data_IF_574640342147
#
_entry.id   IF_574640342147
#
_cell.length_a   1.000
_cell.length_b   1.000
_cell.length_c   1.000
_cell.angle_alpha   90.00
_cell.angle_beta   90.00
_cell.angle_gamma   90.00
#
_symmetry.space_group_name_H-M   'P 1'
#
loop_
_entity.id
_entity.type
_entity.pdbx_description
1 polymer ?
#
# COMPACT_ATOMS: atom_id res chain seq x y z
N UNK A 1 -22.10 5.47 7.04
CA UNK A 1 -20.67 5.41 8.44
C UNK A 1 -20.21 6.82 8.60
N UNK A 2 -19.97 7.14 9.56
CA UNK A 2 -18.74 8.27 9.99
C UNK A 2 -17.78 7.79 10.27
N UNK A 3 -16.52 7.81 9.22
CA UNK A 3 -15.40 6.78 9.46
C UNK A 3 -14.32 7.80 9.63
N UNK A 4 -13.87 7.76 10.95
CA UNK A 4 -12.18 8.92 11.08
C UNK A 4 -10.85 8.04 10.54
N UNK A 5 -10.21 8.80 10.21
CA UNK A 5 -8.90 8.17 9.41
C UNK A 5 -8.21 8.59 10.20
N UNK A 6 -6.82 7.70 10.88
CA UNK A 6 -6.11 8.96 12.15
C UNK A 6 -4.75 8.62 11.37
N UNK A 7 -3.72 9.51 11.48
CA UNK A 7 -2.47 8.90 10.41
C UNK A 7 -1.50 10.33 10.70
N UNK A 8 -0.03 10.18 10.84
CA UNK A 8 1.00 10.95 11.46
C UNK A 8 1.14 11.69 10.19
N UNK A 9 0.90 10.80 8.81
CA UNK A 9 0.86 11.29 7.51
C UNK A 9 0.33 11.63 6.49
N UNK A 10 -0.06 12.84 5.91
CA UNK A 10 -1.00 13.27 4.92
C UNK A 10 -0.23 14.13 4.18
N UNK A 11 -1.42 14.04 2.78
CA UNK A 11 -0.74 15.81 2.12
C UNK A 11 -1.07 17.07 2.79
N UNK A 12 0.53 17.70 2.94
CA UNK A 12 0.83 17.64 1.18
C UNK A 12 2.62 16.79 0.84
N UNK A 13 2.49 16.01 2.22
CA UNK A 13 3.64 14.65 2.10
C UNK A 13 3.08 14.05 1.36
N UNK A 14 3.97 13.53 0.13
CA UNK A 14 3.24 12.60 -1.09
C UNK A 14 4.14 11.55 0.24
N UNK A 15 3.70 10.47 0.05
CA UNK A 15 4.07 9.25 0.35
C UNK A 15 3.02 8.07 -0.31
N UNK A 16 3.48 6.80 -0.25
CA UNK A 16 2.67 5.26 -0.51
C UNK A 16 1.21 5.93 0.51
N UNK A 17 2.01 5.93 1.92
CA UNK A 17 0.63 6.00 2.82
C UNK A 17 -0.64 6.82 2.65
N UNK A 18 0.23 7.90 2.55
CA UNK A 18 -0.93 9.05 2.21
C UNK A 18 -1.72 9.09 0.75
N UNK A 19 -1.01 8.70 -0.39
CA UNK A 19 -2.06 7.57 -1.51
C UNK A 19 -2.83 7.27 -0.90
N UNK A 20 -2.54 6.09 -0.02
CA UNK A 20 -3.42 4.85 0.26
C UNK A 20 -4.58 5.24 1.19
N UNK A 21 -4.34 6.08 1.96
CA UNK A 21 -5.29 7.28 3.09
C UNK A 21 -6.09 7.66 2.14
N UNK A 22 -5.75 8.68 1.09
CA UNK A 22 -6.48 9.53 -0.02
C UNK A 22 -7.57 8.55 -0.58
N UNK A 23 -6.87 7.56 -1.43
CA UNK A 23 -7.48 6.66 -1.88
C UNK A 23 -8.88 6.28 -1.24
N UNK A 24 -8.69 5.01 0.09
CA UNK A 24 -9.58 4.94 0.83
C UNK A 24 -10.44 5.62 0.87
N UNK A 25 -10.56 7.28 1.65
CA UNK A 25 -11.02 7.70 1.53
C UNK A 25 -12.21 8.47 0.66
N UNK A 26 -11.45 8.86 -0.88
CA UNK A 26 -12.34 9.06 -2.18
C UNK A 26 -13.45 7.56 -2.21
N UNK A 27 -13.14 6.66 -1.99
CA UNK A 27 -13.90 5.20 -2.12
C UNK A 27 -14.98 5.08 -1.62
N UNK A 28 -14.53 5.32 0.04
CA UNK A 28 -15.63 5.08 1.02
C UNK A 28 -16.77 6.09 0.78
N UNK A 29 -16.52 7.44 0.23
CA UNK A 29 -17.20 8.60 -0.13
C UNK A 29 -18.20 8.34 -1.18
N UNK A 30 -17.63 7.60 -2.42
CA UNK A 30 -18.26 7.38 -3.38
C UNK A 30 -19.16 6.12 -3.18
N UNK A 31 -18.65 5.37 -1.88
CA UNK A 31 -20.10 4.18 -1.22
C UNK A 31 -20.96 5.23 -0.20
N UNK A 32 -21.09 6.46 -0.24
CA UNK A 32 -21.61 7.03 0.83
C UNK A 32 -21.74 7.32 2.07
N UNK A 33 -20.58 7.53 2.20
CA UNK A 33 -19.72 7.24 4.17
C UNK A 33 -19.32 8.76 3.93
N UNK A 34 -19.04 9.26 5.16
CA UNK A 34 -18.73 10.52 5.50
C UNK A 34 -16.88 9.86 5.97
N UNK A 35 -16.00 10.16 5.90
CA UNK A 35 -14.62 10.52 6.03
C UNK A 35 -14.00 11.48 6.16
N UNK A 36 -13.78 11.22 7.27
CA UNK A 36 -12.41 12.40 8.20
C UNK A 36 -11.62 12.14 8.87
N UNK A 37 -10.68 13.24 8.28
CA UNK A 37 -9.21 12.75 8.14
C UNK A 37 -8.65 13.30 9.59
N UNK A 38 -7.56 13.02 10.34
CA UNK A 38 -7.07 13.26 11.56
C UNK A 38 -5.97 13.09 11.49
N UNK A 39 -4.44 14.45 10.79
CA UNK A 39 -3.58 14.32 10.82
C UNK A 39 -2.35 15.29 11.18
N UNK A 40 -1.12 15.17 11.18
CA UNK A 40 -0.61 16.53 11.67
C UNK A 40 -0.49 17.78 10.82
N UNK A 41 0.11 18.91 11.49
CA UNK A 41 -0.49 20.25 10.86
C UNK A 41 1.48 20.35 10.03
N UNK A 42 1.41 20.80 8.51
CA UNK A 42 2.89 20.69 7.88
C UNK A 42 3.07 22.43 7.92
N UNK A 43 4.35 23.00 8.09
CA UNK A 43 4.31 24.11 7.69
C UNK A 43 3.70 24.74 6.21
N UNK A 44 3.90 25.74 6.44
CA UNK A 44 2.65 26.49 5.59
C UNK A 44 1.00 25.75 5.19
N UNK A 45 0.52 25.06 5.76
CA UNK A 45 -0.75 24.68 5.78
C UNK A 45 -1.42 25.01 6.64
N UNK A 46 -3.12 25.51 5.95
CA UNK A 46 -4.11 26.31 6.55
C UNK A 46 -4.76 25.24 7.23
N UNK A 47 -4.56 24.83 8.67
CA UNK A 47 -5.58 23.98 9.25
C UNK A 47 -6.49 23.76 9.58
N UNK A 48 -7.41 25.03 8.52
CA UNK A 48 -8.55 24.91 8.63
C UNK A 48 -9.93 25.21 7.00
N UNK A 49 -8.93 25.30 6.08
CA UNK A 49 -8.86 24.92 4.31
C UNK A 49 -9.87 23.95 4.39
N UNK A 50 -9.76 23.01 4.77
CA UNK A 50 -10.65 21.66 4.83
C UNK A 50 -11.15 21.30 6.22
N UNK A 51 -13.13 21.00 5.78
CA UNK A 51 -13.88 20.93 6.95
C UNK A 51 -13.59 19.42 7.30
N UNK A 52 -13.43 18.41 6.50
CA UNK A 52 -13.03 16.62 7.18
C UNK A 52 -11.65 16.47 7.25
N UNK A 53 -10.40 17.59 7.26
CA UNK A 53 -9.14 17.15 7.34
C UNK A 53 -9.02 17.85 8.24
N UNK A 54 -8.90 16.86 9.82
CA UNK A 54 -8.65 17.71 11.12
C UNK A 54 -6.90 17.94 11.61
N UNK A 55 -6.23 18.79 11.40
CA UNK A 55 -5.06 19.05 11.54
C UNK A 55 -4.55 19.46 13.36
N UNK A 56 -3.76 18.61 13.33
CA UNK A 56 -3.11 18.62 14.96
C UNK A 56 -1.82 18.94 15.19
N UNK A 57 -1.73 20.57 15.76
CA UNK A 57 -0.23 20.80 16.23
C UNK A 57 0.63 19.88 16.12
N UNK A 58 1.53 19.97 15.39
CA UNK A 58 2.97 19.33 15.14
C UNK A 58 4.19 20.10 15.10
N UNK A 59 5.25 19.24 15.39
CA UNK A 59 6.62 19.57 15.28
C UNK A 59 7.21 18.65 14.20
N UNK A 60 8.38 18.40 13.56
CA UNK A 60 9.63 17.98 12.77
C UNK A 60 9.92 16.99 13.66
N UNK A 61 9.49 15.72 13.09
CA UNK A 61 10.44 14.59 14.02
C UNK A 61 12.03 14.87 14.21
N UNK A 62 12.92 14.45 15.35
CA UNK A 62 14.03 14.88 15.04
C UNK A 62 14.98 13.71 14.38
N UNK A 63 14.86 12.11 14.08
CA UNK A 63 15.36 11.22 13.74
C UNK A 63 14.91 11.32 12.38
N UNK A 64 13.93 12.05 11.53
CA UNK A 64 13.57 11.57 10.36
C UNK A 64 12.54 12.96 10.64
N UNK A 65 13.46 14.05 9.23
CA UNK A 65 12.65 15.55 9.13
C UNK A 65 11.62 15.64 8.68
N UNK A 66 11.21 14.50 7.65
CA UNK A 66 10.44 14.29 6.96
C UNK A 66 9.04 13.67 7.51
N UNK A 67 9.10 13.70 8.70
CA UNK A 67 8.05 13.10 9.90
C UNK A 67 7.77 14.09 10.64
N UNK A 68 6.42 14.25 11.27
CA UNK A 68 5.56 14.93 11.65
C UNK A 68 5.51 14.33 13.22
N UNK A 69 5.26 14.79 14.36
CA UNK A 69 4.94 14.02 15.89
C UNK A 69 4.14 15.37 16.38
N UNK A 70 2.73 14.88 16.57
CA UNK A 70 1.67 15.82 17.34
C UNK A 70 2.20 15.82 18.61
N UNK A 71 1.76 17.03 19.24
CA UNK A 71 2.67 17.64 20.72
C UNK A 71 1.52 18.38 21.88
N UNK A 72 0.29 18.61 20.97
CA UNK A 72 -1.04 19.03 21.63
C UNK A 72 -2.17 18.88 20.86
N UNK A 73 -3.31 19.61 21.17
CA UNK A 73 -4.84 19.64 20.49
C UNK A 73 -5.04 17.75 20.59
N UNK A 74 -4.98 16.92 21.21
CA UNK A 74 -5.35 15.81 21.51
C UNK A 74 -6.80 16.18 22.01
N UNK A 75 -7.20 16.55 22.96
CA UNK A 75 -8.09 17.16 23.51
C UNK A 75 -9.70 17.21 22.52
N UNK A 76 -8.84 18.46 22.00
CA UNK A 76 -9.56 18.94 20.78
C UNK A 76 -10.30 18.38 19.79
N UNK A 77 -9.18 17.46 19.23
CA UNK A 77 -9.43 15.91 18.44
C UNK A 77 -10.97 14.95 18.94
N UNK A 78 -10.43 14.88 19.78
CA UNK A 78 -11.64 14.12 21.25
C UNK A 78 -12.36 14.83 21.18
N UNK A 79 -12.96 16.40 21.59
CA UNK A 79 -14.35 16.91 20.96
C UNK A 79 -14.86 16.99 19.56
N UNK A 80 -14.21 16.87 18.34
CA UNK A 80 -14.18 17.14 17.01
C UNK A 80 -15.09 15.64 17.12
N UNK A 81 -13.77 14.71 17.58
CA UNK A 81 -14.83 13.38 17.20
C UNK A 81 -15.70 12.86 17.65
N UNK A 82 -15.84 13.27 18.82
CA UNK A 82 -17.26 13.19 19.80
C UNK A 82 -18.47 13.81 18.73
N UNK A 83 -17.96 14.84 18.54
CA UNK A 83 -19.17 16.00 17.34
C UNK A 83 -19.45 15.17 16.17
N UNK A 84 -18.71 14.61 15.76
CA UNK A 84 -18.83 14.40 14.32
C UNK A 84 -19.49 12.54 14.93
N UNK A 85 -19.70 12.27 16.04
CA UNK A 85 -20.16 10.80 16.15
C UNK A 85 -19.65 9.70 15.43
N UNK A 86 -18.72 9.22 15.23
CA UNK A 86 -17.64 8.63 14.61
C UNK A 86 -18.15 7.09 14.64
N UNK A 87 -18.62 5.98 14.04
CA UNK A 87 -18.86 5.02 13.92
C UNK A 87 -18.12 4.09 13.94
N UNK A 88 -16.59 4.45 13.16
CA UNK A 88 -15.64 3.83 13.69
C UNK A 88 -14.32 4.53 13.34
N UNK A 89 -13.40 3.82 13.92
CA UNK A 89 -11.68 4.69 14.13
C UNK A 89 -10.50 3.41 12.79
N UNK A 90 -9.93 4.00 12.32
CA UNK A 90 -9.05 3.65 11.58
C UNK A 90 -8.12 4.14 11.47
N UNK A 91 -7.00 3.52 12.20
CA UNK A 91 -5.38 4.39 12.30
C UNK A 91 -4.42 3.45 10.90
N UNK A 92 -3.44 4.23 10.78
CA UNK A 92 -2.60 4.42 9.71
C UNK A 92 -0.69 4.38 9.89
N UNK A 93 -0.73 4.73 11.17
CA UNK A 93 0.46 5.11 11.63
C UNK A 93 0.27 4.89 13.34
N UNK A 94 1.33 4.29 13.90
CA UNK A 94 1.53 3.79 15.14
C UNK A 94 1.76 4.83 16.44
N UNK A 95 2.30 5.90 15.37
CA UNK A 95 2.62 6.85 16.57
C UNK A 95 1.65 8.15 17.35
N UNK A 96 1.70 8.80 17.00
CA UNK A 96 1.00 9.96 17.78
C UNK A 96 -0.45 9.98 17.44
N UNK A 97 -0.61 10.21 15.93
CA UNK A 97 -2.18 9.95 15.61
C UNK A 97 -2.72 8.90 16.01
N UNK A 98 -1.92 7.60 15.80
CA UNK A 98 -2.31 6.58 15.64
C UNK A 98 -2.26 5.87 17.09
N UNK A 99 -2.07 6.54 18.51
CA UNK A 99 -2.50 6.82 20.04
C UNK A 99 -3.61 7.46 19.80
N UNK A 100 -4.12 8.55 19.17
CA UNK A 100 -4.95 9.16 19.32
C UNK A 100 -6.24 8.51 18.88
N UNK A 101 -5.94 8.12 17.70
CA UNK A 101 -7.13 7.41 17.37
C UNK A 101 -7.66 5.83 18.20
N UNK A 102 -6.91 5.07 18.89
CA UNK A 102 -7.36 4.15 19.68
C UNK A 102 -8.11 5.00 20.72
N UNK A 103 -7.52 5.71 21.64
CA UNK A 103 -8.26 6.74 22.53
C UNK A 103 -9.29 6.92 21.62
N UNK A 104 -9.63 7.72 21.05
CA UNK A 104 -11.10 8.64 20.44
C UNK A 104 -11.72 7.06 20.52
N UNK A 105 -11.58 6.02 19.96
CA UNK A 105 -12.29 4.80 19.46
C UNK A 105 -12.81 3.97 20.74
N UNK A 106 -12.03 4.39 22.03
CA UNK A 106 -12.08 3.93 23.30
C UNK A 106 -13.51 4.42 24.27
N UNK A 107 -13.35 6.04 23.44
CA UNK A 107 -14.00 6.89 24.42
C UNK A 107 -15.12 7.59 24.04
N UNK A 108 -15.07 7.06 22.69
CA UNK A 108 -16.66 6.53 21.98
C UNK A 108 -17.46 5.36 22.01
N UNK A 109 -16.53 4.38 22.26
CA UNK A 109 -16.95 3.21 22.34
C UNK A 109 -17.13 2.45 21.15
N UNK A 110 -16.71 2.63 20.11
CA UNK A 110 -16.73 2.01 18.67
C UNK A 110 -15.20 0.97 18.35
N UNK A 111 -15.72 0.46 16.95
CA UNK A 111 -14.43 -0.26 16.60
C UNK A 111 -13.09 0.03 15.98
N UNK A 112 -12.14 -0.01 16.32
CA UNK A 112 -10.89 0.21 16.20
C UNK A 112 -10.16 -0.57 15.30
N UNK A 113 -9.36 -0.34 13.99
CA UNK A 113 -8.88 -1.04 12.90
C UNK A 113 -7.67 -0.04 12.85
N UNK A 114 -6.34 -1.14 12.04
CA UNK A 114 -4.91 -0.50 11.43
C UNK A 114 -4.87 -1.02 10.56
N UNK A 115 -4.69 -0.49 9.90
CA UNK A 115 -3.67 -0.89 8.29
C UNK A 115 -2.24 -0.41 8.49
N UNK A 116 -1.27 -1.92 8.68
CA UNK A 116 0.05 -2.12 9.18
C UNK A 116 0.86 -1.64 7.71
N UNK A 117 0.70 -0.23 7.53
CA UNK A 117 1.97 -0.16 6.41
C UNK A 117 3.34 0.12 6.07
N UNK A 118 3.64 -0.11 7.21
CA UNK A 118 5.19 -0.38 7.14
C UNK A 118 5.86 -1.33 7.89
N UNK A 119 6.80 -2.04 7.45
CA UNK A 119 8.15 -3.18 7.67
C UNK A 119 8.86 -2.57 8.25
N UNK A 120 8.96 -1.95 9.52
CA UNK A 120 10.16 -1.00 10.43
C UNK A 120 11.22 -1.94 10.14
N UNK A 121 11.48 -3.19 10.34
CA UNK A 121 12.78 -4.48 10.13
C UNK A 121 13.66 -3.98 9.29
N UNK A 122 13.04 -3.09 7.81
CA UNK A 122 13.69 -2.44 6.97
C UNK A 122 14.23 -1.40 7.01
N UNK A 123 13.61 -0.41 8.10
CA UNK A 123 14.37 0.98 8.39
C UNK A 123 15.13 0.98 9.57
N UNK A 124 15.26 -0.16 10.01
CA UNK A 124 16.07 0.08 11.35
C UNK A 124 17.06 0.87 11.00
N UNK A 125 18.25 0.58 10.05
CA UNK A 125 19.48 0.55 9.54
C UNK A 125 19.85 2.40 9.58
N UNK A 126 18.84 3.03 9.45
CA UNK A 126 18.31 4.64 9.33
C UNK A 126 18.50 5.18 10.96
N UNK A 127 17.68 4.56 11.44
CA UNK A 127 17.68 4.60 13.07
C UNK A 127 19.29 4.99 13.73
N UNK A 128 19.56 6.14 13.94
CA UNK A 128 21.14 5.92 14.77
C UNK A 128 22.24 4.57 14.16
N UNK A 129 22.09 4.70 12.91
CA UNK A 129 23.12 4.10 12.13
C UNK A 129 23.09 2.42 12.31
N UNK A 130 21.53 1.63 12.99
CA UNK A 130 21.16 0.63 13.57
C UNK A 130 21.96 0.06 14.44
N UNK A 131 22.29 1.08 15.53
CA UNK A 131 22.72 0.73 16.82
C UNK A 131 21.98 0.49 18.18
N UNK A 132 21.13 1.39 17.71
CA UNK A 132 19.64 1.57 18.96
C UNK A 132 18.83 1.00 19.28
N UNK A 133 18.29 0.32 17.82
CA UNK A 133 17.25 -0.52 18.13
C UNK A 133 17.42 -1.89 17.72
N UNK A 134 16.86 -2.98 18.35
CA UNK A 134 17.09 -4.08 18.07
C UNK A 134 15.49 -5.14 17.80
N UNK A 135 15.72 -5.95 16.53
CA UNK A 135 14.44 -6.55 15.86
C UNK A 135 13.52 -6.94 17.00
N UNK A 136 14.19 -7.43 18.37
CA UNK A 136 12.76 -7.44 19.31
C UNK A 136 12.27 -6.07 20.01
N UNK A 137 12.83 -4.91 19.81
CA UNK A 137 12.01 -3.89 20.36
C UNK A 137 10.83 -3.69 19.38
N UNK A 138 11.34 -3.63 17.72
CA UNK A 138 10.15 -3.48 16.92
C UNK A 138 8.94 -4.59 16.76
N UNK A 139 9.28 -5.82 17.45
CA UNK A 139 8.09 -7.13 17.74
C UNK A 139 7.49 -6.34 18.77
N UNK A 140 8.30 -6.24 19.80
CA UNK A 140 6.94 -5.65 21.18
C UNK A 140 6.42 -4.11 20.86
N UNK A 141 6.74 -3.48 20.13
CA UNK A 141 6.24 -1.99 20.26
C UNK A 141 4.97 -2.56 18.87
N UNK A 142 5.18 -3.04 17.64
CA UNK A 142 4.27 -3.71 16.93
C UNK A 142 3.02 -4.16 17.68
N UNK A 143 3.53 -5.76 18.52
CA UNK A 143 2.57 -6.16 19.37
C UNK A 143 1.52 -5.32 20.27
N UNK A 144 2.34 -4.30 21.11
CA UNK A 144 1.66 -3.41 22.42
C UNK A 144 0.74 -2.58 21.50
N UNK A 145 1.20 -1.79 20.25
CA UNK A 145 0.20 -0.84 19.54
C UNK A 145 -1.01 -1.94 19.01
N UNK A 146 -0.77 -2.72 18.66
CA UNK A 146 -1.55 -3.69 18.25
C UNK A 146 -2.94 -4.28 19.06
N UNK A 147 -2.38 -4.75 20.45
CA UNK A 147 -2.87 -5.65 21.58
C UNK A 147 -4.46 -5.15 21.57
N UNK A 148 -5.09 -3.80 21.17
CA UNK A 148 -6.29 -3.68 22.13
C UNK A 148 -6.93 -3.09 20.49
N UNK A 149 -6.87 -3.46 19.35
CA UNK A 149 -7.22 -3.16 18.09
C UNK A 149 -8.48 -4.21 17.65
N UNK A 150 -9.90 -4.08 17.05
CA UNK A 150 -10.77 -5.17 16.90
C UNK A 150 -10.01 -5.90 15.30
N UNK A 151 -9.35 -5.20 15.28
CA UNK A 151 -8.47 -5.95 13.29
C UNK A 151 -7.51 -4.60 13.32
N UNK A 152 -6.90 -5.97 11.95
CA UNK A 152 -5.61 -5.29 11.08
C UNK A 152 -5.87 -6.09 9.53
N UNK A 153 -5.88 -4.10 9.20
CA UNK A 153 -5.50 -5.01 7.31
C UNK A 153 -4.03 -4.76 7.28
N UNK A 154 -3.57 -6.52 6.51
CA UNK A 154 -2.49 -6.27 6.05
C UNK A 154 -2.25 -5.75 4.41
N UNK A 155 -1.37 -5.03 3.96
CA UNK A 155 -1.83 -4.35 2.32
C UNK A 155 -0.60 -5.96 1.52
N UNK A 156 -0.31 -7.12 2.24
CA UNK A 156 0.08 -8.10 1.63
C UNK A 156 -0.05 -8.95 2.44
N UNK A 157 0.34 -10.11 2.01
CA UNK A 157 0.64 -11.67 2.82
C UNK A 157 1.97 -11.48 3.22
N UNK A 158 3.16 -10.93 3.04
CA UNK A 158 4.46 -10.60 3.67
C UNK A 158 4.08 -9.63 5.08
N UNK A 159 2.97 -8.90 4.67
CA UNK A 159 2.64 -8.00 5.99
C UNK A 159 2.00 -8.93 7.23
N UNK A 160 0.68 -9.61 6.41
CA UNK A 160 0.29 -10.90 7.37
C UNK A 160 1.12 -11.52 8.24
N UNK A 161 1.65 -12.32 7.35
CA UNK A 161 3.43 -13.63 7.95
C UNK A 161 4.08 -12.60 8.99
N UNK A 162 4.03 -11.59 8.97
CA UNK A 162 5.19 -10.56 10.06
C UNK A 162 4.57 -10.77 11.07
N UNK A 163 2.96 -10.54 10.60
CA UNK A 163 2.53 -10.14 11.79
C UNK A 163 2.25 -11.52 12.94
N UNK A 164 1.91 -12.32 12.19
CA UNK A 164 1.91 -13.95 12.45
C UNK A 164 3.45 -14.34 13.15
N UNK A 165 4.06 -13.82 12.79
CA UNK A 165 5.83 -14.67 13.40
C UNK A 165 5.89 -13.26 14.47
N UNK A 166 5.14 -12.47 14.61
CA UNK A 166 5.18 -11.30 15.73
C UNK A 166 4.33 -11.86 16.87
N UNK A 167 3.15 -12.70 16.92
CA UNK A 167 2.01 -13.50 17.59
C UNK A 167 1.62 -12.73 17.58
N UNK A 168 0.50 -11.43 16.80
CA UNK A 168 -0.49 -10.90 17.09
C UNK A 168 -1.41 -11.51 17.09
N UNK A 169 -2.67 -11.78 18.08
CA UNK A 169 -3.97 -12.24 18.22
C UNK A 169 -5.20 -12.14 17.67
N UNK A 170 -5.08 -10.67 16.84
CA UNK A 170 -6.18 -10.09 16.73
C UNK A 170 -6.43 -10.61 14.67
N UNK A 171 -7.61 -10.68 14.36
CA UNK A 171 -7.99 -10.30 13.11
C UNK A 171 -6.83 -9.48 12.09
N UNK A 172 -6.95 -10.65 11.42
CA UNK A 172 -6.23 -10.00 10.38
C UNK A 172 -6.77 -10.42 8.98
N UNK A 173 -6.55 -9.70 7.72
CA UNK A 173 -7.41 -9.30 6.51
C UNK A 173 -6.18 -8.51 5.37
N UNK A 174 -6.08 -9.25 4.54
CA UNK A 174 -5.17 -8.97 3.62
C UNK A 174 -5.80 -8.32 2.58
N UNK A 175 -5.89 -7.21 2.18
CA UNK A 175 -6.26 -6.17 1.48
C UNK A 175 -5.90 -5.31 0.86
N UNK A 176 -4.59 -5.31 -0.21
CA UNK A 176 -4.05 -4.43 -1.03
C UNK A 176 -4.35 -3.38 -1.25
N UNK A 177 -3.75 -2.11 -1.56
CA UNK A 177 -4.16 -1.07 -1.56
C UNK A 177 -4.84 -1.01 -3.02
N UNK A 178 -5.60 -0.32 -3.58
CA UNK A 178 -6.37 -0.52 -4.88
C UNK A 178 -5.61 1.13 -5.20
N UNK A 179 -5.52 1.11 -6.66
CA UNK A 179 -4.69 2.09 -7.30
C UNK A 179 -6.02 2.92 -8.18
N UNK A 180 -6.31 4.20 -8.37
CA UNK A 180 -6.87 5.13 -9.38
C UNK A 180 -6.65 4.48 -10.51
N UNK A 181 -7.45 4.15 -11.34
CA UNK A 181 -7.03 3.05 -12.69
C UNK A 181 -7.12 4.51 -13.67
N UNK A 182 -8.49 5.83 -13.52
CA UNK A 182 -8.54 6.78 -14.33
C UNK A 182 -7.08 7.48 -14.25
N UNK A 183 -6.48 7.60 -13.59
CA UNK A 183 -5.07 7.96 -13.49
C UNK A 183 -4.01 7.93 -14.90
N UNK A 184 -4.00 6.44 -14.73
CA UNK A 184 -3.47 5.31 -15.97
C UNK A 184 -4.00 5.15 -17.24
N UNK A 185 -5.10 5.02 -16.78
CA UNK A 185 -6.14 4.95 -18.32
C UNK A 185 -6.65 6.16 -18.61
N UNK A 186 -5.42 6.38 -19.78
CA UNK A 186 -5.24 8.10 -20.24
C UNK A 186 -5.75 7.99 -21.58
N UNK A 187 -7.19 7.80 -22.09
CA UNK A 187 -7.08 7.70 -24.05
C UNK A 187 -6.14 9.23 -24.52
N UNK A 188 -6.30 9.94 -23.85
CA UNK A 188 -6.07 11.45 -24.52
C UNK A 188 -4.28 11.62 -24.76
N UNK A 189 -3.44 10.22 -23.77
CA UNK A 189 -2.50 10.08 -24.40
C UNK A 189 -2.05 9.44 -25.79
N UNK A 190 -2.26 9.78 -26.66
CA UNK A 190 -1.99 9.17 -28.02
C UNK A 190 -0.62 8.67 -28.19
N UNK A 191 -0.33 8.10 -29.31
CA UNK A 191 0.76 6.93 -29.97
C UNK A 191 2.02 8.34 -30.60
N UNK A 192 1.53 9.62 -30.92
CA UNK A 192 2.42 10.67 -30.94
C UNK A 192 3.31 11.47 -29.84
N UNK A 193 2.03 11.21 -28.46
CA UNK A 193 2.77 11.65 -27.61
C UNK A 193 3.79 10.93 -27.01
N UNK A 194 3.71 9.44 -27.03
CA UNK A 194 4.52 8.47 -26.53
C UNK A 194 6.20 8.59 -27.57
N UNK A 195 5.79 8.68 -28.97
CA UNK A 195 6.69 8.64 -29.57
C UNK A 195 7.74 10.38 -29.51
N UNK A 196 7.04 11.51 -29.04
CA UNK A 196 7.63 12.49 -28.86
C UNK A 196 8.14 12.41 -27.67
N UNK A 197 7.72 11.51 -26.14
CA UNK A 197 8.89 11.48 -25.49
C UNK A 197 9.83 10.91 -24.96
N UNK A 198 9.89 9.56 -26.31
CA UNK A 198 10.80 8.77 -26.36
C UNK A 198 11.82 9.37 -27.07
N UNK A 199 11.89 10.74 -28.37
CA UNK A 199 12.89 11.02 -28.73
C UNK A 199 13.02 11.91 -28.02
N UNK A 200 12.33 12.68 -27.12
CA UNK A 200 13.00 13.76 -25.97
C UNK A 200 14.24 12.90 -25.27
N UNK A 201 14.00 11.59 -25.17
CA UNK A 201 14.43 10.32 -23.60
C UNK A 201 15.94 9.46 -24.77
N UNK A 202 15.83 10.58 -26.08
CA UNK A 202 17.15 10.18 -26.95
C UNK A 202 16.41 8.02 -27.61
N UNK A 203 15.17 7.72 -27.06
CA UNK A 203 15.23 6.22 -27.52
C UNK A 203 14.48 6.33 -28.81
N UNK A 204 15.33 5.35 -29.84
CA UNK A 204 14.50 5.19 -31.33
C UNK A 204 13.63 3.90 -31.34
N UNK A 205 12.67 4.00 -32.23
CA UNK A 205 11.20 3.19 -32.28
C UNK A 205 12.15 1.97 -32.47
N UNK A 206 13.37 1.26 -32.76
CA UNK A 206 13.52 -0.07 -32.21
C UNK A 206 14.45 -0.43 -30.90
N UNK A 207 14.87 0.30 -30.15
CA UNK A 207 14.72 0.46 -29.14
C UNK A 207 13.94 0.02 -27.99
N UNK A 208 14.95 -0.90 -27.29
CA UNK A 208 14.05 -1.11 -26.04
C UNK A 208 14.01 -0.13 -25.01
N UNK A 209 12.81 0.34 -24.32
CA UNK A 209 12.85 1.15 -22.87
C UNK A 209 12.76 0.63 -21.50
N UNK A 210 13.58 0.06 -20.68
CA UNK A 210 13.08 -0.04 -19.18
C UNK A 210 12.80 1.27 -18.43
N UNK A 211 11.67 1.23 -18.04
CA UNK A 211 11.65 2.45 -16.56
C UNK A 211 11.37 1.88 -15.57
N UNK A 212 12.68 2.50 -14.85
CA UNK A 212 12.13 2.24 -13.31
C UNK A 212 11.65 3.73 -12.88
N UNK A 213 10.66 3.85 -11.96
CA UNK A 213 9.88 4.78 -11.13
C UNK A 213 9.69 4.78 -9.64
N UNK A 214 10.49 5.37 -8.95
CA UNK A 214 10.44 5.31 -7.53
C UNK A 214 11.02 6.68 -7.03
N UNK A 215 10.94 6.82 -5.80
CA UNK A 215 11.88 7.33 -4.77
C UNK A 215 13.69 6.85 -4.94
N UNK A 216 14.52 7.96 -5.16
CA UNK A 216 15.79 7.26 -5.56
C UNK A 216 16.33 6.82 -4.22
N UNK A 217 15.89 5.99 -3.53
CA UNK A 217 16.98 5.43 -1.97
C UNK A 217 17.60 4.09 -2.16
N UNK A 218 18.40 3.99 -1.04
CA UNK A 218 19.17 2.38 -1.43
C UNK A 218 18.32 1.24 -1.17
N UNK A 219 17.19 1.53 -0.85
CA UNK A 219 16.63 0.22 -0.41
C UNK A 219 15.44 -0.17 -1.78
N UNK A 220 15.22 0.79 -2.81
CA UNK A 220 14.81 0.56 -3.96
C UNK A 220 15.83 -0.16 -4.64
N UNK A 221 17.27 -0.62 -4.85
CA UNK A 221 18.31 -1.32 -5.11
C UNK A 221 18.30 -0.76 -6.48
N UNK A 222 18.25 0.09 -7.00
CA UNK A 222 18.24 0.64 -8.42
C UNK A 222 19.44 0.73 -8.95
N UNK A 223 20.55 0.47 -7.90
CA UNK A 223 21.82 0.31 -8.01
C UNK A 223 22.35 -1.07 -9.00
N UNK A 224 21.27 -2.14 -8.58
CA UNK A 224 21.48 -3.52 -9.41
C UNK A 224 21.08 -3.50 -10.51
N UNK A 225 20.00 -2.56 -11.06
CA UNK A 225 19.50 -2.16 -12.25
C UNK A 225 20.29 -1.75 -12.74
N UNK A 226 20.90 -0.88 -12.74
CA UNK A 226 22.28 -0.19 -13.12
C UNK A 226 23.56 -1.54 -13.58
N UNK A 227 23.96 -2.05 -12.46
CA UNK A 227 24.74 -2.79 -12.96
C UNK A 227 24.88 -4.30 -14.19
N UNK A 228 22.84 -4.60 -13.96
CA UNK A 228 22.72 -5.62 -14.80
C UNK A 228 22.69 -4.85 -16.55
N UNK A 229 22.82 -3.49 -16.47
CA UNK A 229 23.01 -3.16 -18.09
C UNK A 229 24.02 -3.22 -18.80
N UNK A 230 25.34 -3.25 -18.37
CA UNK A 230 26.70 -3.86 -18.92
C UNK A 230 26.54 -5.41 -19.71
N UNK A 231 25.56 -6.22 -18.47
CA UNK A 231 25.57 -7.69 -19.57
C UNK A 231 24.27 -7.96 -20.24
N UNK A 232 23.13 -6.67 -20.22
CA UNK A 232 22.25 -6.73 -21.04
C UNK A 232 22.34 -6.18 -22.02
N UNK A 233 23.41 -5.39 -22.43
CA UNK A 233 23.70 -4.14 -23.57
C UNK A 233 24.94 -5.53 -24.53
N UNK A 234 25.80 -5.86 -23.94
CA UNK A 234 26.00 -7.15 -24.50
C UNK A 234 25.13 -8.04 -25.25
N UNK A 235 24.22 -8.37 -24.45
CA UNK A 235 23.51 -9.44 -25.29
C UNK A 235 22.65 -8.67 -26.30
N UNK A 236 21.91 -7.61 -25.80
CA UNK A 236 21.07 -6.58 -26.79
C UNK A 236 21.62 -5.05 -26.81
N UNK A 237 22.20 -4.49 -27.25
CA UNK A 237 22.67 -3.08 -27.51
C UNK A 237 21.37 -2.20 -27.77
N UNK A 238 20.20 -2.61 -27.82
CA UNK A 238 19.42 -1.90 -28.10
C UNK A 238 18.67 -1.34 -26.57
N UNK A 239 19.21 -2.07 -26.15
CA UNK A 239 17.94 -1.35 -24.30
C UNK A 239 18.53 -0.11 -24.00
N UNK A 240 17.59 0.69 -23.65
CA UNK A 240 17.72 1.88 -22.95
C UNK A 240 17.18 2.08 -21.61
N UNK A 241 17.91 2.23 -20.58
CA UNK A 241 16.99 2.58 -18.81
C UNK A 241 16.92 3.99 -18.72
N UNK A 242 15.75 4.60 -18.39
CA UNK A 242 15.03 5.88 -18.42
C UNK A 242 14.28 5.53 -16.36
N UNK A 243 15.78 6.30 -15.83
CA UNK A 243 15.18 6.05 -14.01
C UNK A 243 14.53 7.38 -13.90
N UNK A 244 13.34 7.61 -13.25
CA UNK A 244 12.66 8.61 -12.98
C UNK A 244 12.24 8.61 -11.51
N UNK A 245 12.73 9.91 -10.86
CA UNK A 245 12.34 10.34 -9.69
C UNK A 245 13.44 10.69 -8.91
N UNK A 246 13.48 11.03 -7.33
CA UNK A 246 14.76 12.05 -6.96
C UNK A 246 14.64 11.18 -5.37
N UNK A 247 15.77 11.43 -4.73
CA UNK A 247 16.15 11.28 -3.67
C UNK A 247 17.58 11.32 -2.96
N UNK A 248 17.80 10.76 -1.69
CA UNK A 248 19.04 11.14 -1.15
C UNK A 248 20.25 10.12 -1.92
N UNK A 249 19.97 9.26 -2.87
CA UNK A 249 20.79 8.18 -3.13
C UNK A 249 21.35 8.73 -4.81
N UNK A 250 20.58 9.72 -5.22
CA UNK A 250 20.62 10.26 -6.57
C UNK A 250 22.54 10.24 -7.23
N UNK A 251 22.81 11.14 -6.18
CA UNK A 251 24.19 10.90 -6.53
C UNK A 251 25.17 10.25 -6.66
N UNK A 252 25.13 8.77 -6.03
CA UNK A 252 25.74 7.69 -5.88
C UNK A 252 25.06 6.79 -7.37
N UNK A 253 23.77 7.28 -8.04
CA UNK A 253 23.69 6.49 -9.13
C UNK A 253 24.28 6.98 -10.39
N UNK A 254 24.26 8.28 -9.94
CA UNK A 254 25.20 9.21 -11.36
C UNK A 254 26.39 8.68 -11.54
N UNK A 255 27.30 9.06 -10.82
CA UNK A 255 28.68 8.34 -10.36
C UNK A 255 28.70 6.76 -10.74
N UNK A 256 27.89 5.77 -10.81
CA UNK A 256 28.12 4.52 -11.15
C UNK A 256 27.76 4.55 -12.37
N UNK A 257 26.55 5.22 -13.00
CA UNK A 257 26.70 5.19 -14.42
C UNK A 257 27.37 5.66 -14.88
N UNK A 258 28.53 6.78 -14.89
CA UNK A 258 29.70 7.10 -15.57
C UNK A 258 30.94 6.16 -15.01
N UNK A 259 30.88 5.95 -13.97
CA UNK A 259 31.93 4.74 -13.89
C UNK A 259 31.50 3.44 -14.42
N UNK A 260 30.71 3.33 -14.52
CA UNK A 260 30.37 1.77 -15.59
C UNK A 260 30.43 2.07 -17.06
N UNK A 261 30.39 3.21 -17.90
CA UNK A 261 30.49 4.05 -19.12
C UNK A 261 29.01 3.51 -19.42
N UNK A 262 28.16 3.95 -18.83
CA UNK A 262 26.91 3.36 -19.21
C UNK A 262 25.85 4.81 -19.95
N UNK A 263 26.54 6.23 -19.99
CA UNK A 263 26.01 7.21 -19.98
C UNK A 263 25.00 7.44 -21.05
N UNK A 264 25.17 6.35 -22.57
CA UNK A 264 24.79 6.61 -23.53
C UNK A 264 23.41 5.84 -23.76
N UNK A 265 23.17 4.72 -22.66
CA UNK A 265 22.26 3.32 -22.56
C UNK A 265 21.57 3.71 -21.19
N UNK A 266 21.52 4.83 -20.01
CA UNK A 266 21.01 4.87 -18.51
C UNK A 266 20.99 6.43 -18.72
N UNK A 267 19.72 6.49 -18.52
CA UNK A 267 19.03 8.40 -17.99
C UNK A 267 18.49 8.29 -16.53
N UNK A 268 19.00 9.21 -16.80
CA UNK A 268 18.03 9.78 -15.08
C UNK A 268 17.48 11.35 -15.70
N UNK A 269 15.62 11.24 -15.20
CA UNK A 269 15.31 12.36 -15.52
C UNK A 269 15.05 13.38 -14.90
N UNK A 270 15.41 12.39 -13.09
CA UNK A 270 14.68 13.58 -11.95
C UNK A 270 13.00 13.10 -11.75
N UNK A 271 13.06 14.08 -10.68
CA UNK A 271 11.23 14.19 -10.48
C UNK A 271 10.30 14.68 -11.66
N UNK A 272 9.45 14.14 -12.02
CA UNK A 272 8.08 14.44 -13.05
C UNK A 272 7.00 14.83 -11.91
N UNK A 273 6.04 15.23 -13.09
CA UNK A 273 4.80 15.58 -12.10
C UNK A 273 4.02 14.33 -11.98
N UNK A 274 3.33 14.01 -11.11
CA UNK A 274 2.11 13.14 -11.08
C UNK A 274 1.67 12.92 -11.92
N UNK A 275 1.28 13.44 -12.73
CA UNK A 275 -0.08 13.45 -14.38
C UNK A 275 0.37 13.24 -15.16
N UNK A 276 2.31 13.40 -15.22
CA UNK A 276 2.70 12.57 -16.38
C UNK A 276 3.11 10.86 -16.23
N UNK A 277 3.41 10.44 -15.07
CA UNK A 277 3.65 9.53 -14.67
C UNK A 277 2.88 8.30 -15.62
N UNK A 278 1.50 8.57 -15.91
CA UNK A 278 0.83 7.49 -16.71
C UNK A 278 1.84 7.07 -18.56
N UNK A 279 2.45 8.67 -18.67
CA UNK A 279 3.15 8.81 -20.27
C UNK A 279 4.02 7.89 -20.26
N UNK A 280 5.28 8.26 -18.82
CA UNK A 280 6.29 7.45 -18.99
C UNK A 280 6.29 5.68 -18.47
N UNK A 281 4.85 5.11 -18.27
CA UNK A 281 4.87 3.74 -18.04
C UNK A 281 4.38 3.21 -19.61
N UNK A 282 3.52 4.48 -19.89
CA UNK A 282 2.61 4.01 -21.07
C UNK A 282 3.84 3.95 -22.88
N UNK A 283 5.24 4.95 -22.52
CA UNK A 283 6.36 4.48 -23.37
C UNK A 283 6.72 3.69 -23.17
N UNK A 284 7.16 3.03 -21.93
CA UNK A 284 8.15 2.09 -21.67
C UNK A 284 7.79 0.81 -22.26
N UNK A 285 8.48 -0.02 -22.79
CA UNK A 285 7.94 -1.29 -22.94
C UNK A 285 7.94 -2.75 -21.90
N UNK A 286 8.80 -1.71 -21.11
CA UNK A 286 8.65 -2.52 -19.17
C UNK A 286 9.09 -1.66 -18.16
N UNK A 287 8.57 -1.95 -17.09
CA UNK A 287 9.06 -1.32 -15.93
C UNK A 287 9.47 -2.08 -15.31
N UNK A 288 10.91 -1.92 -14.67
CA UNK A 288 11.58 -2.58 -14.47
C UNK A 288 12.18 -2.41 -12.67
N UNK A 289 12.27 -3.32 -11.98
CA UNK A 289 12.28 -2.96 -9.72
C UNK A 289 13.11 -3.93 -9.38
N UNK A 290 14.32 -3.89 -9.11
CA UNK A 290 15.24 -4.59 -7.99
C UNK A 290 15.07 -4.44 -6.30
N UNK A 291 13.92 -3.70 -5.97
CA UNK A 291 13.84 -3.62 -4.78
C UNK A 291 12.70 -5.16 -4.26
N UNK A 292 13.85 -4.95 -2.61
CA UNK A 292 13.23 -6.30 -2.24
C UNK A 292 12.89 -5.89 -0.69
N UNK A 293 12.41 -4.65 -0.82
CA UNK A 293 11.92 -3.89 0.65
C UNK A 293 10.34 -3.45 0.42
N UNK A 294 9.65 -3.59 -0.38
CA UNK A 294 8.12 -3.78 -1.27
C UNK A 294 7.50 -3.98 0.11
N UNK A 295 6.44 -3.59 0.73
CA UNK A 295 5.44 -4.01 1.60
C UNK A 295 4.14 -4.16 0.54
N UNK A 296 3.89 -3.71 -0.75
CA UNK A 296 2.95 -3.87 -1.85
C UNK A 296 3.92 -3.37 -3.34
N UNK A 297 3.92 -2.25 -3.18
CA UNK A 297 4.80 -1.51 -4.37
C UNK A 297 3.73 -0.74 -5.38
N UNK A 298 3.23 0.19 -5.23
CA UNK A 298 2.25 0.76 -5.93
C UNK A 298 2.76 1.11 -6.95
N UNK A 299 3.57 1.45 -7.82
CA UNK A 299 4.32 1.65 -9.23
C UNK A 299 4.28 0.25 -10.09
N UNK A 300 3.98 -0.72 -9.70
CA UNK A 300 3.42 -2.17 -10.39
C UNK A 300 2.22 -2.29 -10.50
N UNK A 301 1.75 -1.81 -9.69
CA UNK A 301 -0.08 -1.36 -9.87
C UNK A 301 -0.34 -0.37 -11.08
N UNK A 302 0.40 0.39 -10.82
CA UNK A 302 0.60 1.51 -12.01
C UNK A 302 0.97 1.29 -13.36
N UNK A 303 2.65 0.39 -13.29
CA UNK A 303 2.63 0.13 -14.37
C UNK A 303 1.72 -1.21 -15.65
N UNK A 304 0.84 -2.00 -14.66
CA UNK A 304 -0.23 -2.57 -15.08
C UNK A 304 -1.30 -1.92 -15.74
N UNK A 305 -1.58 -0.89 -14.86
CA UNK A 305 -3.20 -0.19 -15.19
C UNK A 305 -2.66 0.61 -16.66
N UNK A 306 -1.29 0.96 -17.03
CA UNK A 306 -0.56 1.08 -18.22
C UNK A 306 -0.98 0.37 -19.59
N UNK A 307 -0.88 -1.43 -18.81
CA UNK A 307 -0.62 -2.04 -20.01
C UNK A 307 0.80 -2.41 -20.07
N UNK A 308 1.85 -1.81 -19.12
CA UNK A 308 3.24 -2.25 -19.51
C UNK A 308 3.38 -3.26 -18.53
N UNK A 309 4.61 -4.31 -18.83
CA UNK A 309 4.59 -5.75 -18.35
C UNK A 309 5.49 -5.30 -17.33
N UNK A 310 5.98 -5.89 -16.55
CA UNK A 310 6.86 -5.61 -15.33
C UNK A 310 7.79 -6.95 -14.96
N UNK A 311 9.56 -6.24 -14.67
CA UNK A 311 10.37 -7.38 -14.86
C UNK A 311 10.73 -6.92 -13.21
N UNK A 312 10.46 -7.45 -12.30
CA UNK A 312 10.98 -7.39 -10.60
C UNK A 312 11.27 -8.31 -10.12
N UNK A 313 12.17 -8.21 -8.82
CA UNK A 313 12.36 -9.00 -7.95
C UNK A 313 11.43 -10.23 -7.08
N UNK A 314 11.01 -11.33 -7.01
CA UNK A 314 9.91 -11.98 -6.96
C UNK A 314 9.42 -11.78 -5.68
N UNK A 315 8.24 -11.52 -5.00
CA UNK A 315 8.01 -11.69 -3.53
C UNK A 315 6.44 -12.27 -3.33
N UNK A 316 6.37 -13.11 -2.49
CA UNK A 316 4.68 -13.45 -2.70
C UNK A 316 3.57 -12.68 -3.18
N UNK A 317 3.72 -11.15 -3.12
CA UNK A 317 3.01 -10.30 -3.41
C UNK A 317 2.87 -10.02 -5.09
N UNK A 318 4.15 -10.04 -5.32
CA UNK A 318 4.28 -9.89 -6.94
C UNK A 318 4.04 -11.02 -7.52
N UNK A 319 3.90 -12.54 -7.02
CA UNK A 319 3.79 -13.93 -7.28
C UNK A 319 2.47 -13.74 -7.81
N UNK A 320 1.37 -13.33 -6.49
CA UNK A 320 -0.33 -13.14 -6.74
C UNK A 320 -0.58 -11.84 -7.49
N UNK A 321 0.12 -10.89 -7.73
CA UNK A 321 -0.16 -9.87 -8.92
C UNK A 321 0.04 -10.52 -10.45
N UNK A 322 1.81 -10.97 -10.73
CA UNK A 322 2.32 -11.61 -11.88
C UNK A 322 1.73 -13.08 -11.76
N UNK A 323 0.67 -13.52 -12.58
CA UNK A 323 -0.02 -14.67 -12.44
C UNK A 323 -0.09 -15.22 -13.56
N UNK A 324 0.36 -14.33 -15.10
CA UNK A 324 0.39 -14.63 -16.88
C UNK A 324 1.55 -13.97 -17.01
N UNK A 325 2.15 -14.74 -17.69
CA UNK A 325 3.57 -13.90 -18.35
C UNK A 325 3.53 -12.59 -19.01
N UNK A 326 2.04 -12.46 -19.35
CA UNK A 326 1.81 -10.94 -19.96
C UNK A 326 1.91 -9.91 -19.04
N UNK A 327 2.03 -10.38 -17.93
CA UNK A 327 2.25 -9.24 -16.97
C UNK A 327 3.59 -8.95 -16.67
N UNK A 328 4.40 -9.78 -17.03
CA UNK A 328 5.75 -9.92 -16.41
C UNK A 328 6.56 -10.97 -16.49
N UNK A 329 7.61 -10.69 -16.24
CA UNK A 329 8.93 -11.93 -15.66
C UNK A 329 9.52 -11.40 -14.37
N UNK A 330 9.33 -12.65 -13.49
CA UNK A 330 9.91 -12.38 -11.78
C UNK A 330 11.47 -13.52 -11.93
N UNK A 331 12.06 -12.51 -11.17
CA UNK A 331 13.26 -13.05 -10.54
C UNK A 331 13.84 -13.43 -9.03
N UNK A 332 14.50 -14.30 -8.54
CA UNK A 332 14.80 -14.72 -7.42
C UNK A 332 16.18 -13.99 -6.61
N UNK A 333 17.37 -14.07 -7.60
CA UNK A 333 18.78 -13.22 -7.71
C UNK A 333 18.79 -12.06 -8.26
N UNK A 334 19.99 -11.95 -7.86
CA UNK A 334 20.21 -9.94 -8.67
C UNK A 334 20.92 -10.02 -9.86
N UNK A 335 21.59 -11.79 -9.76
CA UNK A 335 22.65 -12.24 -11.23
C UNK A 335 21.42 -12.80 -11.86
N UNK A 336 20.62 -12.81 -11.49
CA UNK A 336 19.05 -13.75 -12.70
C UNK A 336 18.81 -12.41 -13.35
N UNK A 337 18.85 -10.88 -12.81
CA UNK A 337 18.28 -9.99 -13.61
C UNK A 337 18.35 -9.79 -14.97
N UNK A 338 19.72 -9.87 -15.58
CA UNK A 338 19.62 -9.94 -16.71
C UNK A 338 19.44 -10.73 -17.99
N UNK A 339 19.20 -11.84 -17.47
CA UNK A 339 18.65 -13.07 -18.01
C UNK A 339 16.97 -12.94 -17.80
N UNK A 340 16.81 -12.04 -16.92
CA UNK A 340 15.40 -12.17 -16.72
C UNK A 340 14.82 -10.76 -17.66
N UNK A 341 15.44 -9.74 -18.31
CA UNK A 341 15.50 -9.02 -18.80
C UNK A 341 15.74 -9.38 -20.24
N UNK A 342 16.37 -10.23 -20.61
CA UNK A 342 16.33 -10.57 -21.70
C UNK A 342 15.49 -11.88 -22.30
N UNK A 343 14.65 -12.96 -21.42
CA UNK A 343 13.56 -13.66 -21.22
C UNK A 343 12.23 -12.51 -21.65
N UNK A 344 12.21 -11.57 -20.45
CA UNK A 344 10.88 -10.81 -20.76
C UNK A 344 10.58 -9.97 -22.55
N UNK A 345 11.99 -9.51 -22.74
CA UNK A 345 11.89 -9.00 -24.38
C UNK A 345 11.67 -10.16 -25.54
N UNK A 346 12.00 -10.95 -25.50
CA UNK A 346 11.91 -12.39 -26.35
C UNK A 346 10.37 -12.83 -25.98
N UNK A 347 9.91 -13.54 -24.92
CA UNK A 347 8.86 -14.10 -24.34
C UNK A 347 7.65 -13.35 -23.66
N UNK A 348 7.83 -12.12 -23.37
CA UNK A 348 6.50 -11.75 -23.08
C UNK A 348 5.66 -11.20 -23.68
N UNK A 349 4.24 -12.06 -24.17
CA UNK A 349 3.50 -12.18 -25.27
C UNK A 349 2.66 -10.80 -25.03
N UNK A 350 1.76 -10.56 -26.13
CA UNK A 350 1.29 -9.40 -26.23
C UNK A 350 -0.45 -9.22 -24.84
N UNK A 351 -0.32 -7.91 -24.42
CA UNK A 351 -1.52 -8.14 -23.23
C UNK A 351 -3.26 -8.42 -24.32
N UNK A 352 -3.37 -9.53 -23.17
CA UNK A 352 -5.20 -10.03 -23.58
C UNK A 352 -5.90 -9.07 -23.15
N UNK A 353 -6.54 -8.22 -23.43
CA UNK A 353 -7.61 -6.95 -23.29
C UNK A 353 -8.80 -7.41 -22.04
N UNK A 354 -8.52 -8.77 -21.92
CA UNK A 354 -10.22 -9.41 -21.11
C UNK A 354 -9.36 -9.45 -19.77
N UNK A 355 -8.10 -10.46 -20.44
CA UNK A 355 -7.53 -10.95 -18.94
C UNK A 355 -6.52 -9.45 -18.58
N UNK A 356 -6.49 -8.34 -18.91
CA UNK A 356 -5.96 -7.57 -18.07
C UNK A 356 -7.16 -6.73 -17.82
N UNK A 357 -9.08 -6.53 -18.08
CA UNK A 357 -9.81 -6.13 -17.39
C UNK A 357 -9.85 -6.94 -16.11
N UNK A 358 -10.08 -7.94 -16.22
CA UNK A 358 -10.09 -8.70 -14.72
C UNK A 358 -8.75 -8.51 -13.87
N UNK A 359 -7.53 -8.12 -14.51
CA UNK A 359 -6.48 -8.09 -13.16
C UNK A 359 -6.48 -6.12 -12.47
N UNK A 360 -7.22 -5.63 -13.77
CA UNK A 360 -7.48 -3.80 -13.21
C UNK A 360 -8.32 -3.67 -12.23
N UNK A 361 -9.23 -4.90 -12.37
CA UNK A 361 -10.64 -4.82 -11.66
C UNK A 361 -10.26 -5.04 -10.13
N UNK A 362 -9.62 -6.47 -9.87
CA UNK A 362 -8.78 -6.35 -8.89
C UNK A 362 -7.41 -5.89 -8.34
N UNK A 363 -7.16 -5.00 -8.91
CA UNK A 363 -6.21 -3.67 -8.12
C UNK A 363 -6.76 -2.50 -8.23
N UNK A 364 -8.01 -2.54 -8.66
CA UNK A 364 -8.76 -1.06 -8.41
C UNK A 364 -8.90 -0.40 -7.12
N UNK A 365 -8.56 0.65 -7.41
CA UNK A 365 -9.21 1.70 -5.88
C UNK A 365 -10.55 1.25 -5.60
N UNK A 366 -11.84 0.81 -6.60
CA UNK A 366 -12.87 0.97 -5.99
C UNK A 366 -13.20 -0.19 -5.64
N UNK A 367 -12.43 -1.91 -5.92
CA UNK A 367 -12.20 -3.15 -5.49
C UNK A 367 -11.87 -2.95 -4.04
N UNK A 368 -10.53 -2.21 -4.16
CA UNK A 368 -10.00 -1.63 -2.69
C UNK A 368 -11.12 -1.19 -1.53
N UNK A 369 -11.63 0.03 -1.87
CA UNK A 369 -12.99 0.42 -1.32
C UNK A 369 -13.85 -0.57 -0.75
N UNK A 370 -14.29 -1.17 -1.55
CA UNK A 370 -15.61 -2.42 -1.08
C UNK A 370 -14.75 -3.33 -0.05
N UNK A 371 -13.66 -3.94 -0.53
CA UNK A 371 -13.40 -4.97 0.52
C UNK A 371 -12.89 -4.10 2.27
N UNK A 372 -12.27 -2.90 2.12
CA UNK A 372 -12.04 -2.04 3.36
C UNK A 372 -13.09 -2.04 4.37
N UNK A 373 -14.64 -1.73 3.21
CA UNK A 373 -15.95 -1.31 3.50
C UNK A 373 -16.55 -2.61 4.51
N UNK A 374 -15.86 -3.59 3.55
CA UNK A 374 -16.57 -5.57 3.85
C UNK A 374 -15.84 -5.55 5.19
N UNK A 375 -14.74 -5.71 5.25
CA UNK A 375 -14.27 -5.67 7.18
C UNK A 375 -14.56 -4.88 7.74
N UNK A 376 -14.59 -3.71 7.38
CA UNK A 376 -15.41 -2.58 8.48
C UNK A 376 -17.18 -3.05 9.11
N UNK A 377 -17.62 -3.37 8.28
CA UNK A 377 -18.80 -4.27 8.58
C UNK A 377 -18.56 -5.09 9.49
N UNK A 378 -17.75 -6.40 9.39
CA UNK A 378 -17.65 -7.66 9.88
C UNK A 378 -17.02 -7.18 11.53
N UNK A 379 -16.12 -6.03 11.15
CA UNK A 379 -15.62 -5.69 12.64
C UNK A 379 -17.15 -5.14 13.76
N UNK A 380 -17.55 -3.97 12.54
CA UNK A 380 -18.87 -3.76 13.51
C UNK A 380 -19.76 -4.76 14.12
N UNK A 381 -20.26 -5.88 13.33
CA UNK A 381 -21.05 -6.93 13.85
C UNK A 381 -20.08 -7.48 15.07
N UNK A 382 -18.94 -7.81 14.75
CA UNK A 382 -18.05 -8.33 15.51
C UNK A 382 -18.02 -7.62 17.20
N UNK A 383 -17.80 -6.45 16.71
CA UNK A 383 -18.07 -5.21 18.10
C UNK A 383 -18.96 -4.89 18.73
N UNK A 384 -20.29 -4.58 18.54
CA UNK A 384 -21.77 -4.48 18.96
C UNK A 384 -21.92 -5.69 19.94
N UNK A 385 -21.79 -6.81 19.01
CA UNK A 385 -21.74 -8.42 19.22
C UNK A 385 -21.38 -8.32 20.76
N UNK A 386 -19.93 -8.66 21.02
CA UNK A 386 -19.35 -8.25 22.50
C UNK A 386 -19.82 -7.60 23.22
N UNK A 387 -19.67 -5.57 22.62
CA UNK A 387 -20.37 -4.86 23.86
C UNK A 387 -22.30 -5.56 24.28
N UNK A 388 -22.53 -6.22 23.25
CA UNK A 388 -23.98 -6.07 23.95
C UNK A 388 -23.64 -7.60 25.12
N UNK A 389 -23.08 -8.35 24.96
CA UNK A 389 -22.53 -9.95 25.75
C UNK A 389 -21.52 -10.11 26.60
N UNK A 390 -20.98 -8.67 27.31
CA UNK A 390 -19.94 -8.78 27.95
C UNK A 390 -20.48 -8.98 29.49
N UNK A 391 -21.53 -9.52 29.79
CA UNK A 391 -22.09 -9.65 30.79
C UNK A 391 -23.00 -11.19 31.10
N UNK A 392 -22.40 -11.74 29.80
CA UNK A 392 -22.69 -13.42 29.86
C UNK A 392 -21.88 -13.56 29.06
N UNK A 393 -20.87 -14.67 29.82
CA UNK A 393 -20.65 -16.30 29.19
C UNK A 393 -19.26 -15.77 28.25
N UNK A 394 -17.89 -16.31 29.15
CA UNK A 394 -16.78 -16.61 28.97
C UNK A 394 -16.33 -17.24 27.69
N UNK A 395 -17.64 -18.11 27.63
CA UNK A 395 -17.68 -19.83 26.64
C UNK A 395 -18.09 -19.13 24.98
N UNK A 396 -18.86 -17.92 25.03
CA UNK A 396 -19.42 -17.65 23.89
C UNK A 396 -18.24 -16.72 23.45
N UNK A 397 -17.23 -16.33 24.37
CA UNK A 397 -16.37 -15.31 23.48
C UNK A 397 -15.20 -16.44 23.21
N UNK A 398 -15.32 -17.20 23.32
CA UNK A 398 -13.87 -18.15 23.11
C UNK A 398 -14.30 -19.09 21.46
N UNK A 399 -15.46 -19.48 21.49
CA UNK A 399 -16.15 -20.21 20.91
C UNK A 399 -16.26 -19.11 19.35
N UNK A 400 -16.81 -17.76 19.35
CA UNK A 400 -16.57 -17.05 18.38
C UNK A 400 -15.32 -16.46 18.01
N UNK A 401 -14.22 -16.13 18.55
CA UNK A 401 -12.93 -16.22 18.38
C UNK A 401 -12.52 -17.57 17.24
N UNK A 402 -12.89 -18.83 17.59
CA UNK A 402 -12.29 -19.96 17.41
C UNK A 402 -13.12 -19.53 15.87
N UNK A 403 -14.41 -19.30 15.82
CA UNK A 403 -15.47 -19.49 14.57
C UNK A 403 -14.79 -18.49 13.41
N UNK A 404 -14.53 -17.59 14.02
CA UNK A 404 -13.37 -16.38 13.36
C UNK A 404 -12.17 -16.72 12.28
N UNK A 405 -11.86 -17.63 12.99
CA UNK A 405 -10.26 -18.32 12.46
C UNK A 405 -10.23 -19.91 12.18
N UNK A 406 -11.00 -20.14 11.88
CA UNK A 406 -11.60 -21.92 11.01
C UNK A 406 -11.81 -21.47 9.17
N UNK A 407 -11.15 -22.18 8.80
CA UNK A 407 -11.48 -22.78 7.80
C UNK A 407 -12.86 -23.49 7.28
N UNK A 408 -13.54 -22.83 6.25
CA UNK A 408 -14.87 -22.85 5.79
C UNK A 408 -15.73 -24.49 5.94
N UNK A 409 -14.68 -25.52 6.35
CA UNK A 409 -14.85 -27.04 6.11
C UNK A 409 -15.11 -27.03 7.59
N UNK A 410 -15.34 -27.17 8.87
CA UNK A 410 -15.19 -27.39 9.81
C UNK A 410 -16.69 -27.23 10.67
N UNK A 411 -17.54 -26.34 10.86
CA UNK A 411 -18.85 -26.09 11.35
C UNK A 411 -19.76 -27.29 11.26
N UNK A 412 -19.50 -28.55 12.26
CA UNK A 412 -20.54 -29.27 12.20
C UNK A 412 -20.80 -29.79 14.14
N UNK A 413 -21.53 -29.12 14.53
CA UNK A 413 -21.84 -29.49 15.99
C UNK A 413 -21.80 -28.21 17.13
N UNK A 414 -22.50 -27.68 17.37
CA UNK A 414 -22.63 -26.74 18.99
C UNK A 414 -24.14 -26.17 18.70
N UNK A 415 -24.91 -26.63 19.85
CA UNK A 415 -26.03 -26.30 20.86
C UNK A 415 -26.71 -25.42 19.68
N UNK A 416 -28.39 -26.07 19.78
CA UNK A 416 -29.27 -25.17 18.77
C UNK A 416 -29.53 -23.84 18.73
N UNK A 417 -29.27 -23.53 19.85
CA UNK A 417 -29.65 -22.18 19.76
C UNK A 417 -28.56 -21.08 19.60
N UNK A 418 -27.08 -21.31 19.61
CA UNK A 418 -26.10 -20.64 19.02
C UNK A 418 -26.10 -20.37 17.71
N UNK A 419 -26.01 -21.98 17.05
CA UNK A 419 -26.21 -22.58 15.43
C UNK A 419 -27.44 -21.49 14.83
N UNK A 420 -28.53 -20.98 15.63
CA UNK A 420 -29.46 -20.03 15.23
C UNK A 420 -29.31 -18.79 15.21
N UNK A 421 -28.23 -18.21 16.46
CA UNK A 421 -27.70 -16.99 16.15
C UNK A 421 -26.55 -16.54 15.52
N UNK A 422 -26.36 -17.47 15.33
CA UNK A 422 -24.71 -17.36 13.95
C UNK A 422 -25.30 -17.49 12.48
N UNK A 423 -26.23 -18.75 12.50
CA UNK A 423 -27.01 -18.58 11.11
C UNK A 423 -28.00 -17.36 10.37
N UNK A 424 -28.40 -16.55 11.96
CA UNK A 424 -29.13 -14.58 11.57
C UNK A 424 -28.07 -14.69 10.98
N UNK A 425 -27.32 -14.15 11.62
CA UNK A 425 -26.24 -13.16 11.55
C UNK A 425 -25.17 -13.40 10.04
N UNK A 426 -25.34 -14.92 9.83
CA UNK A 426 -24.46 -15.29 8.61
C UNK A 426 -25.36 -14.87 7.25
N UNK A 427 -26.62 -14.91 7.49
CA UNK A 427 -27.92 -14.40 6.58
C UNK A 427 -27.77 -13.03 6.57
N UNK A 428 -27.70 -12.22 7.93
CA UNK A 428 -27.90 -11.06 7.44
C UNK A 428 -26.23 -10.45 6.79
N UNK A 429 -25.63 -10.92 6.77
CA UNK A 429 -23.86 -10.51 6.11
C UNK A 429 -24.35 -11.06 4.28
N UNK A 430 -24.91 -12.00 4.69
CA UNK A 430 -25.21 -12.77 2.80
C UNK A 430 -26.33 -11.77 2.17
N UNK A 431 -27.08 -11.28 3.35
CA UNK A 431 -27.95 -10.29 2.41
C UNK A 431 -27.18 -9.43 2.13
N UNK A 432 -26.73 -8.82 2.84
CA UNK A 432 -25.92 -7.22 2.31
C UNK A 432 -24.90 -7.00 1.65
N UNK A 433 -24.33 -8.41 1.15
CA UNK A 433 -23.51 -9.30 -0.18
C UNK A 433 -23.56 -9.43 -1.25
N UNK A 434 -25.26 -9.93 -1.10
CA UNK A 434 -25.94 -9.76 -2.87
C UNK A 434 -26.63 -8.35 -2.79
N UNK A 435 -26.95 -7.58 -2.14
CA UNK A 435 -26.86 -5.96 -2.36
C UNK A 435 -25.80 -5.36 -3.30
N UNK A 436 -24.53 -6.05 -3.67
CA UNK A 436 -23.36 -5.41 -4.11
C UNK A 436 -23.03 -6.45 -5.21
N UNK A 437 -23.70 -7.97 -5.34
CA UNK A 437 -23.38 -7.94 -6.70
C UNK A 437 -24.70 -7.62 -7.62
#
# INVERSE_FOLDING_TARGET
MRIGLFTDTYFPQVSGVATSIRTLKTELEKLGHTVFIFTTTDEGVNRYEDWDIIRIPSVPFFAFKDRRVAYAGFTDALKIASRYRLDLVHTHTEFTLGILGKMVAKELQVPVVHTYHTQYEDYVHYIAKGRLIRPGMIKYFARSFLHDLDGVICPSEIVEELLVRYNVPISKRVIPTGIDLAKFDRPEICPSDIEELREQLGIGPDETMLLSLSRISHEKNIQAVIKAMSNILADNPKVKLVIVGGGPYETALQDMIVELGLTDSVQMTGMVAPSDTALYYKAADFFISASTSETQGLTFLESLATGTPIIAHSNPYLSNVITDKMFGTLFLHEEELSDAVIEAIVMTPPMNPHVLEKKLYEISATNFGRRVFEYYLDLKISYDFRKNHTNQDSVAEVLLKEAIYLPRKAVVKSTDTTARMLKKSVEQVKSIRNFFD
#
